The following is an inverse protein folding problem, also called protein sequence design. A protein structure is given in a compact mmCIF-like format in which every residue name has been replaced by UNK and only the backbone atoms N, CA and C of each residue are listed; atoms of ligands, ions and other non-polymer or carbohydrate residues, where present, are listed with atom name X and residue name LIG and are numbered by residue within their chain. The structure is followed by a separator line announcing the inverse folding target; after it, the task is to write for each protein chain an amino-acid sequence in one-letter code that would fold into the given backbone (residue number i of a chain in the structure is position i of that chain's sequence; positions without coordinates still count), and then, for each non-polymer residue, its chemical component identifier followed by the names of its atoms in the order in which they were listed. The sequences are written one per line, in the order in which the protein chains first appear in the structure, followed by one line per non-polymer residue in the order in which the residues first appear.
data_IF_798309621114
#
_entry.id   IF_798309621114
#
_cell.length_a   1.000
_cell.length_b   1.000
_cell.length_c   1.000
_cell.angle_alpha   90.00
_cell.angle_beta   90.00
_cell.angle_gamma   90.00
#
_symmetry.space_group_name_H-M   'P 1'
#
loop_
_entity.id
_entity.type
_entity.pdbx_description
1 polymer ?
#
# COMPACT_ATOMS: atom_id res chain seq x y z
N UNK A 1 -43.95 -58.96 60.46
CA UNK A 1 -45.54 -59.72 60.18
C UNK A 1 -45.45 -59.28 58.83
N UNK A 2 -45.87 -59.62 57.49
CA UNK A 2 -46.58 -59.80 56.41
C UNK A 2 -46.60 -58.41 55.71
N UNK A 3 -45.97 -58.31 54.50
CA UNK A 3 -46.76 -59.07 53.56
C UNK A 3 -48.02 -57.42 52.88
N UNK A 4 -47.64 -56.74 51.99
CA UNK A 4 -47.84 -57.11 50.51
C UNK A 4 -47.49 -55.65 49.88
N UNK A 5 -46.86 -55.54 48.67
CA UNK A 5 -47.08 -55.00 47.64
C UNK A 5 -47.67 -56.36 46.13
N UNK A 6 -48.29 -55.69 45.08
CA UNK A 6 -48.53 -54.33 44.41
C UNK A 6 -49.53 -53.97 43.59
N UNK A 7 -49.86 -53.13 42.91
CA UNK A 7 -50.04 -53.21 41.86
C UNK A 7 -50.00 -52.67 40.67
N UNK A 8 -49.65 -52.80 39.69
CA UNK A 8 -49.80 -52.42 38.09
C UNK A 8 -48.60 -51.51 37.81
N UNK A 9 -47.45 -52.04 36.82
CA UNK A 9 -46.98 -51.48 36.15
C UNK A 9 -46.98 -51.31 34.78
N UNK A 10 -46.61 -51.04 33.74
CA UNK A 10 -46.65 -50.95 32.13
C UNK A 10 -47.96 -49.81 31.92
N UNK A 11 -47.04 -49.25 30.55
CA UNK A 11 -45.77 -48.93 29.94
C UNK A 11 -45.40 -47.40 29.53
N UNK A 12 -44.63 -46.95 29.52
CA UNK A 12 -44.22 -45.87 28.30
C UNK A 12 -42.95 -45.97 28.00
N UNK A 13 -41.92 -46.26 27.26
CA UNK A 13 -40.67 -46.75 26.82
C UNK A 13 -39.90 -45.38 27.11
N UNK A 14 -38.90 -45.52 28.13
CA UNK A 14 -37.18 -45.92 27.49
C UNK A 14 -36.98 -45.19 26.21
N UNK A 15 -35.82 -44.74 26.87
CA UNK A 15 -34.52 -44.85 27.84
C UNK A 15 -33.36 -44.11 27.14
N UNK A 16 -32.39 -43.42 27.89
CA UNK A 16 -31.00 -43.50 27.55
C UNK A 16 -30.11 -42.55 26.66
N UNK A 17 -29.45 -41.93 26.45
CA UNK A 17 -28.35 -41.30 27.72
C UNK A 17 -27.50 -40.61 27.13
N UNK A 18 -26.51 -39.83 27.55
CA UNK A 18 -24.88 -39.20 27.32
C UNK A 18 -24.68 -38.50 26.13
N UNK A 19 -24.30 -37.15 26.02
CA UNK A 19 -22.97 -36.59 25.48
C UNK A 19 -22.95 -35.66 26.33
N UNK A 20 -21.99 -35.22 26.52
CA UNK A 20 -20.98 -34.23 27.45
C UNK A 20 -20.72 -33.63 25.90
N UNK A 21 -20.86 -32.32 26.22
CA UNK A 21 -19.87 -30.78 25.85
C UNK A 21 -19.96 -29.74 26.44
N UNK A 22 -18.44 -29.40 26.31
CA UNK A 22 -18.35 -28.33 27.10
C UNK A 22 -18.60 -27.03 25.96
N UNK A 23 -18.91 -26.17 26.43
CA UNK A 23 -18.71 -25.04 25.90
C UNK A 23 -17.66 -24.71 25.23
N UNK A 24 -17.61 -24.27 24.09
CA UNK A 24 -16.07 -23.75 22.95
C UNK A 24 -16.24 -22.54 22.21
N UNK A 25 -16.15 -21.49 22.74
CA UNK A 25 -15.71 -19.75 22.38
C UNK A 25 -16.29 -20.07 20.78
N UNK A 26 -16.72 -19.03 19.78
CA UNK A 26 -16.95 -18.80 19.16
C UNK A 26 -15.22 -18.05 18.13
N UNK A 27 -14.53 -18.94 17.63
CA UNK A 27 -13.34 -18.58 16.70
C UNK A 27 -13.90 -17.94 15.22
N UNK A 28 -14.70 -16.70 15.19
CA UNK A 28 -14.29 -15.60 14.47
C UNK A 28 -13.33 -15.82 13.52
N UNK A 29 -12.45 -16.93 12.77
CA UNK A 29 -11.42 -16.59 11.85
C UNK A 29 -11.81 -15.85 10.62
N UNK A 30 -11.27 -14.41 10.67
CA UNK A 30 -11.69 -13.42 9.51
C UNK A 30 -10.24 -13.84 8.60
N UNK A 31 -10.60 -14.71 7.53
CA UNK A 31 -9.44 -15.22 6.93
C UNK A 31 -9.15 -13.83 5.85
N UNK A 32 -8.09 -13.68 5.70
CA UNK A 32 -7.52 -12.06 4.78
C UNK A 32 -7.76 -12.49 3.60
N UNK A 33 -8.17 -11.36 2.85
CA UNK A 33 -8.58 -11.06 1.86
C UNK A 33 -7.52 -10.34 0.76
N UNK A 34 -6.46 -10.91 0.47
CA UNK A 34 -6.04 -10.77 -0.38
C UNK A 34 -5.40 -12.24 -1.83
N UNK A 35 -5.40 -11.33 -2.92
CA UNK A 35 -5.73 -12.62 -4.03
C UNK A 35 -4.46 -13.59 -4.17
N UNK A 36 -5.16 -15.08 -4.18
CA UNK A 36 -4.63 -15.94 -4.68
C UNK A 36 -5.88 -16.56 -5.25
N UNK A 37 -6.69 -16.53 -5.66
CA UNK A 37 -7.55 -17.30 -6.68
C UNK A 37 -7.21 -17.82 -7.78
N UNK A 38 -6.81 -19.28 -7.33
CA UNK A 38 -6.42 -20.33 -8.74
C UNK A 38 -7.58 -19.82 -9.66
N UNK A 39 -6.97 -19.90 -10.93
CA UNK A 39 -7.09 -19.23 -12.23
C UNK A 39 -8.63 -20.71 -12.45
N UNK A 40 -9.87 -20.44 -12.58
CA UNK A 40 -10.93 -21.60 -13.10
C UNK A 40 -10.17 -22.29 -14.11
N UNK A 41 -11.07 -23.53 -14.30
CA UNK A 41 -10.62 -24.27 -15.76
C UNK A 41 -11.31 -23.00 -17.07
N UNK A 42 -12.65 -23.06 -16.69
CA UNK A 42 -12.97 -21.85 -17.79
C UNK A 42 -11.94 -20.73 -18.00
N UNK A 43 -11.64 -20.25 -17.26
CA UNK A 43 -10.53 -18.61 -17.37
C UNK A 43 -8.96 -19.87 -18.31
N UNK A 44 -8.68 -20.96 -18.17
CA UNK A 44 -7.47 -21.82 -18.77
C UNK A 44 -8.15 -21.65 -20.14
N UNK A 45 -8.75 -22.21 -20.49
CA UNK A 45 -9.58 -22.71 -21.48
C UNK A 45 -9.43 -21.20 -22.14
N UNK A 46 -10.12 -20.29 -21.77
CA UNK A 46 -9.90 -18.55 -22.29
C UNK A 46 -9.13 -18.01 -22.75
N UNK A 47 -7.93 -18.78 -21.79
CA UNK A 47 -6.11 -17.72 -21.72
C UNK A 47 -5.56 -18.80 -23.06
N UNK A 48 -5.85 -20.14 -23.31
CA UNK A 48 -5.63 -21.20 -23.93
C UNK A 48 -6.14 -20.41 -25.33
N UNK A 49 -7.17 -20.47 -25.44
CA UNK A 49 -7.39 -19.70 -26.81
C UNK A 49 -6.94 -18.66 -27.45
N UNK A 50 -6.71 -17.61 -26.73
CA UNK A 50 -5.91 -16.42 -26.88
C UNK A 50 -4.44 -16.51 -26.81
N UNK A 51 -4.08 -17.83 -26.58
CA UNK A 51 -2.46 -17.77 -26.61
C UNK A 51 -2.04 -19.59 -26.32
N UNK A 52 -2.56 -20.05 -27.61
CA UNK A 52 -1.97 -21.43 -27.85
C UNK A 52 -0.64 -21.96 -27.42
N UNK A 53 0.26 -21.13 -27.91
CA UNK A 53 1.71 -21.43 -27.72
C UNK A 53 1.66 -21.26 -26.50
N UNK A 54 0.62 -21.26 -25.06
CA UNK A 54 1.01 -21.36 -23.77
C UNK A 54 1.31 -22.86 -23.51
N UNK A 55 0.40 -23.72 -24.39
CA UNK A 55 0.36 -24.88 -23.86
C UNK A 55 1.68 -26.02 -24.50
N UNK A 56 2.42 -26.39 -23.93
CA UNK A 56 3.76 -26.55 -24.27
C UNK A 56 3.79 -28.30 -24.67
N UNK A 57 3.08 -28.81 -23.87
CA UNK A 57 3.06 -30.11 -23.90
C UNK A 57 2.27 -30.84 -24.99
N UNK A 58 1.56 -29.73 -25.34
CA UNK A 58 0.26 -29.74 -26.47
C UNK A 58 -0.79 -30.76 -26.35
N UNK A 59 -1.17 -31.09 -25.21
CA UNK A 59 -2.08 -31.66 -24.38
C UNK A 59 -3.54 -31.20 -24.84
N UNK A 60 -3.75 -29.83 -25.62
CA UNK A 60 -4.85 -29.41 -25.46
C UNK A 60 -5.34 -28.44 -24.81
N UNK A 61 -4.44 -28.32 -23.45
CA UNK A 61 -5.51 -27.73 -22.22
C UNK A 61 -4.34 -26.99 -21.21
N UNK A 62 -4.39 -25.40 -21.05
CA UNK A 62 -3.88 -25.03 -20.57
C UNK A 62 -3.49 -25.61 -18.72
N UNK A 63 -2.35 -25.80 -18.39
CA UNK A 63 -2.08 -26.16 -16.93
C UNK A 63 -1.78 -24.70 -15.90
N UNK A 64 -2.35 -24.66 -14.96
CA UNK A 64 -1.62 -23.88 -13.84
C UNK A 64 -0.02 -23.14 -14.35
N UNK A 65 0.86 -24.30 -14.63
CA UNK A 65 2.23 -24.43 -14.75
C UNK A 65 2.36 -23.62 -15.66
N UNK A 66 1.89 -24.23 -16.85
CA UNK A 66 2.10 -23.41 -18.17
C UNK A 66 1.40 -22.15 -18.56
N UNK A 67 -0.20 -21.71 -17.99
CA UNK A 67 -0.25 -20.44 -17.95
C UNK A 67 0.82 -19.41 -16.49
N UNK A 68 1.71 -20.12 -15.72
CA UNK A 68 2.53 -19.27 -14.82
C UNK A 68 3.63 -19.03 -15.73
N UNK A 69 4.59 -20.30 -16.56
CA UNK A 69 5.36 -19.94 -16.96
C UNK A 69 5.34 -19.03 -18.52
N UNK A 70 4.05 -19.60 -19.36
CA UNK A 70 4.13 -18.79 -20.60
C UNK A 70 3.80 -17.09 -19.97
N UNK A 71 2.88 -16.47 -18.71
CA UNK A 71 2.83 -15.25 -18.60
C UNK A 71 4.17 -14.87 -17.69
N UNK A 72 5.36 -15.02 -17.38
CA UNK A 72 6.76 -15.32 -16.85
C UNK A 72 7.73 -15.20 -17.84
N UNK A 73 7.71 -15.88 -18.82
CA UNK A 73 8.36 -15.80 -19.68
C UNK A 73 8.66 -15.61 -21.14
N UNK A 74 7.20 -15.07 -21.86
CA UNK A 74 7.06 -14.32 -23.01
C UNK A 74 5.81 -13.27 -22.57
N UNK A 75 4.72 -13.24 -21.92
CA UNK A 75 4.54 -11.22 -21.52
C UNK A 75 5.36 -10.55 -21.06
N UNK A 76 6.54 -11.49 -19.85
CA UNK A 76 7.66 -10.44 -19.26
C UNK A 76 8.53 -10.12 -20.16
N UNK A 77 8.68 -10.58 -21.58
CA UNK A 77 9.76 -10.37 -23.00
C UNK A 77 8.98 -9.31 -23.70
N UNK A 78 8.20 -8.51 -23.69
CA UNK A 78 7.61 -7.37 -24.06
C UNK A 78 8.67 -6.47 -23.98
N UNK A 79 9.26 -5.61 -25.35
CA UNK A 79 10.20 -4.44 -24.51
C UNK A 79 9.51 -3.50 -23.86
N UNK A 80 9.71 -3.31 -22.39
CA UNK A 80 9.18 -2.14 -21.77
C UNK A 80 9.22 -1.31 -22.56
N UNK A 81 8.04 -0.53 -23.25
CA UNK A 81 7.30 0.55 -23.43
C UNK A 81 7.19 1.52 -22.06
N UNK A 82 8.19 2.05 -21.96
CA UNK A 82 8.44 3.38 -20.59
C UNK A 82 6.73 3.29 -19.96
N UNK A 83 6.04 3.76 -18.59
CA UNK A 83 4.97 4.18 -18.54
C UNK A 83 4.70 4.90 -19.16
N UNK A 84 3.52 5.36 -19.75
CA UNK A 84 2.89 6.30 -20.43
C UNK A 84 2.63 7.97 -19.46
N UNK A 85 4.10 9.00 -19.47
CA UNK A 85 3.90 10.19 -18.91
C UNK A 85 3.06 11.12 -19.67
N UNK A 86 2.51 11.17 -21.00
CA UNK A 86 1.72 11.83 -21.30
C UNK A 86 1.00 11.05 -21.43
N UNK A 87 -0.82 11.65 -20.77
CA UNK A 87 -2.27 11.51 -21.20
C UNK A 87 -3.13 12.07 -20.83
N UNK A 88 -3.85 12.01 -21.83
CA UNK A 88 -5.48 12.93 -21.53
C UNK A 88 -6.21 12.69 -20.72
N UNK A 89 -6.42 14.24 -20.23
CA UNK A 89 -6.89 14.67 -18.79
C UNK A 89 -8.04 14.83 -19.11
N UNK A 90 -9.75 14.51 -19.04
CA UNK A 90 -10.73 14.59 -19.44
C UNK A 90 -11.13 15.89 -19.19
N UNK A 91 -11.86 17.10 -20.03
CA UNK A 91 -11.72 17.93 -19.53
C UNK A 91 -12.71 18.61 -18.20
N UNK A 92 -13.85 17.53 -18.29
CA UNK A 92 -14.24 17.54 -16.81
C UNK A 92 -13.71 18.07 -15.31
N UNK A 93 -11.97 17.57 -15.62
CA UNK A 93 -11.59 17.76 -14.27
C UNK A 93 -11.51 19.49 -14.12
N UNK A 94 -11.72 20.42 -14.77
CA UNK A 94 -11.83 21.69 -14.83
C UNK A 94 -13.11 22.25 -14.98
N UNK A 95 -13.92 21.68 -14.96
CA UNK A 95 -15.31 21.78 -14.68
C UNK A 95 -15.45 21.81 -13.02
N UNK A 96 -16.92 22.87 -12.68
CA UNK A 96 -17.32 23.43 -11.25
C UNK A 96 -17.58 22.12 -10.69
N UNK A 97 -18.56 21.20 -11.46
CA UNK A 97 -19.11 19.98 -10.69
C UNK A 97 -18.59 18.61 -11.35
N UNK A 98 -18.58 17.09 -10.93
CA UNK A 98 -18.15 16.10 -11.69
C UNK A 98 -19.88 15.69 -12.92
N UNK A 99 -20.03 15.05 -13.51
CA UNK A 99 -21.56 14.40 -14.31
C UNK A 99 -22.11 14.25 -12.51
N UNK A 100 -23.51 14.38 -13.06
CA UNK A 100 -24.64 14.36 -11.93
C UNK A 100 -24.68 12.78 -11.57
N UNK A 101 -24.04 12.10 -12.36
CA UNK A 101 -24.69 10.40 -11.99
C UNK A 101 -23.29 10.03 -11.24
N UNK A 102 -22.47 10.58 -10.86
CA UNK A 102 -20.76 10.23 -10.47
C UNK A 102 -21.37 9.68 -8.96
N UNK A 103 -20.53 8.63 -8.17
CA UNK A 103 -21.04 7.68 -7.54
C UNK A 103 -20.78 8.79 -6.20
N UNK A 104 -19.63 9.51 -5.67
CA UNK A 104 -19.24 10.49 -4.72
C UNK A 104 -20.34 11.42 -4.47
N UNK A 105 -21.58 11.57 -5.17
CA UNK A 105 -22.83 12.38 -4.64
C UNK A 105 -23.88 11.56 -4.17
N UNK A 106 -23.70 10.37 -4.30
CA UNK A 106 -24.73 9.18 -3.58
C UNK A 106 -24.35 8.91 -2.32
N UNK A 107 -25.93 8.07 -1.41
CA UNK A 107 -25.52 8.45 -0.30
C UNK A 107 -24.94 6.80 0.03
N UNK A 108 -24.61 6.93 1.33
CA UNK A 108 -23.35 5.54 2.01
C UNK A 108 -23.44 4.00 1.38
N UNK A 109 -25.19 4.14 1.89
CA UNK A 109 -25.78 2.78 1.81
C UNK A 109 -25.92 2.17 -0.17
N UNK A 110 -26.15 3.27 -1.18
CA UNK A 110 -26.38 3.26 -2.52
C UNK A 110 -25.13 3.21 -3.00
N UNK A 111 -23.91 3.41 -2.29
CA UNK A 111 -22.40 3.23 -2.75
C UNK A 111 -21.95 1.76 -2.36
N UNK A 112 -22.59 1.55 -1.01
CA UNK A 112 -22.56 0.00 -0.54
C UNK A 112 -23.04 -1.09 -1.81
N UNK A 113 -24.06 -0.75 -1.93
CA UNK A 113 -24.76 -1.83 -2.86
C UNK A 113 -24.73 -1.70 -4.32
N UNK A 114 -24.01 -0.95 -4.92
CA UNK A 114 -23.18 -0.81 -5.89
C UNK A 114 -21.67 -1.64 -5.89
N UNK A 115 -21.20 -1.79 -4.64
CA UNK A 115 -20.14 -2.57 -4.74
C UNK A 115 -20.74 -3.77 -4.25
N UNK A 116 -20.80 -4.67 -5.51
CA UNK A 116 -21.11 -6.26 -5.18
C UNK A 116 -19.75 -7.20 -4.13
N UNK A 117 -18.92 -6.65 -3.54
CA UNK A 117 -18.10 -7.39 -2.68
C UNK A 117 -18.74 -6.96 -1.07
N UNK A 118 -18.18 -7.41 -0.11
CA UNK A 118 -18.61 -7.11 1.05
C UNK A 118 -17.71 -5.74 1.49
N UNK A 119 -17.92 -4.84 2.32
CA UNK A 119 -17.19 -3.58 2.37
C UNK A 119 -16.31 -3.83 3.46
N UNK A 120 -15.00 -3.56 3.60
CA UNK A 120 -14.51 -3.99 5.34
C UNK A 120 -14.59 -3.53 6.10
N UNK A 121 -15.00 -3.64 7.63
CA UNK A 121 -15.25 -2.66 9.03
C UNK A 121 -14.07 -3.16 10.06
N UNK A 122 -13.47 -2.33 9.96
CA UNK A 122 -12.75 -2.71 11.34
C UNK A 122 -13.12 -1.61 12.22
N UNK A 123 -12.78 -2.12 13.94
CA UNK A 123 -13.12 -1.64 14.94
C UNK A 123 -12.02 -0.83 15.19
N UNK A 124 -11.65 0.01 15.63
CA UNK A 124 -11.05 1.13 16.09
C UNK A 124 -9.90 0.30 17.11
N UNK A 125 -8.71 0.18 15.87
CA UNK A 125 -7.46 -1.07 16.99
C UNK A 125 -7.04 -0.32 18.10
N UNK A 126 -6.74 -1.26 19.07
CA UNK A 126 -6.09 -1.09 20.51
C UNK A 126 -5.27 -0.56 20.43
N UNK A 127 -4.01 -1.68 19.87
CA UNK A 127 -3.04 -1.96 19.66
C UNK A 127 -1.96 -0.54 19.11
N UNK A 128 -2.32 0.08 18.59
CA UNK A 128 -1.84 1.38 18.09
C UNK A 128 -2.06 1.62 16.58
N UNK A 129 -2.83 0.45 16.08
CA UNK A 129 -2.46 0.45 14.35
C UNK A 129 -3.26 1.63 13.99
N UNK A 130 -3.32 1.62 12.71
CA UNK A 130 -4.41 2.85 11.77
C UNK A 130 -5.49 2.37 11.04
N UNK A 131 -6.13 2.43 10.44
CA UNK A 131 -7.01 1.29 9.61
C UNK A 131 -6.61 2.80 8.14
N UNK A 132 -5.82 1.92 7.32
CA UNK A 132 -6.17 2.76 5.92
C UNK A 132 -6.61 2.23 5.14
N UNK A 133 -6.73 3.24 4.24
CA UNK A 133 -7.32 3.22 2.80
C UNK A 133 -6.08 3.30 1.64
N UNK A 134 -6.01 3.06 0.87
CA UNK A 134 -5.25 3.29 -0.17
C UNK A 134 -5.15 3.50 -1.87
N UNK A 135 -4.85 4.07 -2.62
CA UNK A 135 -4.56 3.79 -4.25
C UNK A 135 -3.51 3.77 -4.31
N UNK A 136 -2.83 3.06 -5.32
CA UNK A 136 -1.34 2.74 -6.26
C UNK A 136 -1.04 2.13 -7.50
N UNK A 137 0.13 2.28 -7.84
CA UNK A 137 0.65 1.60 -8.89
C UNK A 137 1.72 0.51 -8.08
N UNK A 138 2.73 -0.06 -8.93
CA UNK A 138 3.80 -0.70 -8.74
C UNK A 138 4.90 -0.16 -8.17
N UNK A 139 4.82 0.96 -8.01
CA UNK A 139 5.90 1.43 -7.08
C UNK A 139 5.33 1.80 -5.39
N UNK A 140 3.95 1.82 -5.11
CA UNK A 140 3.33 1.66 -4.04
C UNK A 140 3.00 0.17 -3.52
N UNK A 141 2.97 -0.83 -4.59
CA UNK A 141 2.76 -2.03 -4.14
C UNK A 141 3.98 -3.04 -3.40
N UNK A 142 5.59 -2.62 -3.14
CA UNK A 142 6.08 -3.14 -2.00
C UNK A 142 6.03 -2.81 -0.64
N UNK A 143 6.12 -1.58 -0.31
CA UNK A 143 5.05 -0.71 0.84
C UNK A 143 4.29 -1.79 1.10
N UNK A 144 3.05 -1.47 0.36
CA UNK A 144 1.94 -2.47 0.77
C UNK A 144 1.57 -3.91 0.97
N UNK A 145 2.81 -4.36 0.92
CA UNK A 145 3.15 -5.83 1.11
C UNK A 145 3.89 -6.03 2.42
N UNK A 146 4.70 -4.71 2.29
CA UNK A 146 6.06 -4.88 3.66
C UNK A 146 5.58 -4.29 4.80
N UNK A 147 4.85 -3.82 5.02
CA UNK A 147 3.96 -2.71 6.37
C UNK A 147 2.84 -3.62 6.81
N UNK A 148 2.16 -4.73 6.63
CA UNK A 148 1.52 -5.49 7.34
C UNK A 148 2.64 -6.07 8.36
N UNK A 149 3.82 -6.60 7.29
CA UNK A 149 4.73 -7.62 8.33
C UNK A 149 5.83 -6.78 9.23
N UNK A 150 5.99 -5.47 9.16
CA UNK A 150 6.51 -4.73 9.66
C UNK A 150 5.68 -4.18 10.77
N UNK A 151 4.29 -3.94 10.83
CA UNK A 151 3.87 -3.42 12.12
C UNK A 151 3.76 -4.62 12.94
N UNK A 152 3.55 -6.01 12.33
CA UNK A 152 3.10 -7.46 13.37
C UNK A 152 4.42 -7.66 14.29
N UNK A 153 5.58 -7.31 13.24
CA UNK A 153 6.88 -7.48 14.27
C UNK A 153 7.03 -6.11 15.05
N UNK A 154 6.42 -5.41 14.85
CA UNK A 154 6.50 -3.98 15.92
C UNK A 154 5.55 -4.16 17.41
N UNK A 155 4.68 -5.35 17.21
CA UNK A 155 3.53 -5.66 18.18
C UNK A 155 2.19 -5.15 18.01
N UNK A 156 1.82 -5.03 16.32
CA UNK A 156 0.14 -4.71 15.99
C UNK A 156 -0.14 -5.26 14.33
N UNK A 157 -1.53 -5.53 14.77
CA UNK A 157 -1.95 -5.52 13.46
C UNK A 157 -2.30 -3.98 12.56
N UNK A 158 -1.93 -4.31 11.12
CA UNK A 158 -2.57 -3.33 9.66
C UNK A 158 -3.61 -3.78 9.42
N UNK A 159 -4.77 -2.94 9.53
CA UNK A 159 -5.78 -2.78 8.87
C UNK A 159 -5.63 -2.39 7.70
N UNK A 160 -5.38 -2.70 6.10
CA UNK A 160 -5.04 -2.06 5.18
C UNK A 160 -5.84 -2.55 4.10
N UNK A 161 -6.63 -1.39 3.28
CA UNK A 161 -7.32 -1.51 2.19
C UNK A 161 -6.99 -1.10 1.04
N UNK A 162 -6.92 -1.45 -0.52
CA UNK A 162 -5.95 -0.92 -1.24
C UNK A 162 -7.32 -1.39 -2.42
N UNK A 163 -7.33 0.08 -3.36
CA UNK A 163 -7.31 -0.11 -4.90
C UNK A 163 -5.97 0.34 -5.46
N UNK A 164 -5.74 -0.43 -6.33
CA UNK A 164 -4.32 -0.56 -6.89
C UNK A 164 -4.34 -0.87 -8.49
N UNK A 165 -3.74 -0.52 -9.14
CA UNK A 165 -3.43 -0.81 -10.75
C UNK A 165 -1.97 -1.02 -11.37
N UNK A 166 -1.85 -1.10 -12.61
CA UNK A 166 -0.35 -0.87 -12.81
C UNK A 166 -0.10 0.48 -13.68
N UNK A 167 0.59 1.09 -13.45
CA UNK A 167 1.31 2.52 -14.21
C UNK A 167 -0.30 3.55 -13.26
N UNK A 168 -0.64 3.68 -14.54
CA UNK A 168 -1.26 5.05 -14.68
C UNK A 168 -2.78 4.63 -13.99
N UNK A 169 -3.22 3.25 -14.21
CA UNK A 169 -4.73 2.67 -13.69
C UNK A 169 -4.37 2.53 -12.03
N UNK A 170 -3.36 2.54 -11.28
CA UNK A 170 -3.24 2.90 -10.28
C UNK A 170 -3.36 4.34 -9.67
N UNK A 171 -3.16 5.32 -10.19
CA UNK A 171 -2.81 7.24 -10.27
C UNK A 171 -4.37 7.48 -8.84
N UNK A 172 -4.18 8.05 -8.51
CA UNK A 172 -4.95 8.72 -8.00
C UNK A 172 -6.25 9.36 -8.49
N UNK A 173 -6.26 10.00 -9.66
CA UNK A 173 -6.98 10.58 -10.71
C UNK A 173 -7.62 9.15 -11.45
N UNK A 174 -6.92 8.28 -11.64
CA UNK A 174 -7.79 7.18 -12.54
C UNK A 174 -8.72 6.56 -11.91
N UNK A 175 -8.15 5.88 -10.61
CA UNK A 175 -9.23 5.45 -9.59
C UNK A 175 -10.21 6.10 -9.16
N UNK A 176 -10.23 7.86 -9.25
CA UNK A 176 -11.06 8.27 -8.64
C UNK A 176 -11.93 8.70 -9.97
N UNK A 177 -12.14 8.20 -10.95
CA UNK A 177 -12.58 8.30 -12.45
C UNK A 177 -13.69 7.01 -12.21
N UNK A 178 -12.44 5.69 -11.63
CA UNK A 178 -13.42 4.81 -11.98
C UNK A 178 -14.19 4.18 -10.79
N UNK A 179 -14.15 5.00 -9.41
CA UNK A 179 -14.71 4.56 -8.84
C UNK A 179 -16.31 4.96 -8.97
N UNK A 180 -16.18 6.73 -9.61
CA UNK A 180 -17.08 7.50 -9.85
C UNK A 180 -17.70 6.86 -11.13
N UNK A 181 -17.22 6.20 -12.01
CA UNK A 181 -18.06 5.65 -13.03
C UNK A 181 -18.22 7.24 -14.00
N UNK A 182 -17.13 8.02 -14.09
CA UNK A 182 -17.18 8.89 -15.21
C UNK A 182 -16.06 8.83 -16.22
N UNK A 183 -16.54 9.66 -16.97
CA UNK A 183 -15.32 9.98 -18.11
C UNK A 183 -15.18 8.53 -18.93
N UNK A 184 -14.29 8.24 -18.94
CA UNK A 184 -13.31 7.14 -19.60
C UNK A 184 -14.71 5.93 -18.96
N UNK A 185 -15.04 5.67 -17.37
CA UNK A 185 -15.63 5.28 -17.18
C UNK A 185 -17.18 5.54 -17.03
N UNK A 186 -17.84 6.29 -18.13
CA UNK A 186 -19.13 6.99 -17.63
C UNK A 186 -20.11 5.63 -17.32
N UNK A 187 -20.83 6.02 -16.62
CA UNK A 187 -21.88 4.67 -15.68
C UNK A 187 -21.67 3.45 -15.80
N UNK A 188 -20.27 3.43 -15.52
CA UNK A 188 -19.91 1.96 -15.42
C UNK A 188 -18.56 1.97 -13.61
N UNK A 189 -19.21 2.31 -12.75
CA UNK A 189 -18.53 2.52 -11.59
C UNK A 189 -17.97 1.20 -11.07
N UNK A 190 -16.51 1.22 -10.26
CA UNK A 190 -16.37 0.32 -9.41
C UNK A 190 -15.78 0.96 -8.17
N UNK A 191 -16.86 1.32 -7.28
CA UNK A 191 -16.76 2.05 -6.09
C UNK A 191 -16.14 1.02 -5.09
N UNK A 192 -15.20 0.20 -4.59
CA UNK A 192 -14.45 0.04 -3.99
C UNK A 192 -14.14 1.05 -2.60
N UNK A 193 -13.20 2.02 -2.98
CA UNK A 193 -12.97 2.86 -1.71
C UNK A 193 -13.97 3.98 -1.14
N UNK A 194 -14.45 4.44 -2.22
CA UNK A 194 -15.86 5.26 -1.78
C UNK A 194 -17.07 4.61 -1.06
N UNK A 195 -17.38 2.95 -1.30
CA UNK A 195 -17.78 2.37 -0.44
C UNK A 195 -17.76 1.83 0.94
N UNK A 196 -16.17 1.80 0.85
CA UNK A 196 -15.00 1.38 2.13
C UNK A 196 -15.22 2.67 3.29
N UNK A 197 -14.50 3.61 2.07
CA UNK A 197 -14.93 5.23 2.89
C UNK A 197 -16.19 5.48 3.58
N UNK A 198 -17.13 5.55 2.78
CA UNK A 198 -19.02 6.10 3.07
C UNK A 198 -19.54 5.41 4.74
N UNK A 199 -18.89 4.02 4.43
CA UNK A 199 -19.58 3.21 5.16
C UNK A 199 -18.48 2.37 6.75
N UNK A 200 -17.41 3.03 6.75
CA UNK A 200 -16.65 2.36 7.28
C UNK A 200 -15.93 3.45 8.40
N UNK A 201 -14.95 3.13 9.24
CA UNK A 201 -14.30 4.62 9.91
C UNK A 201 -12.92 4.03 9.28
N UNK A 202 -12.06 5.33 9.10
CA UNK A 202 -10.69 5.50 8.75
C UNK A 202 -9.69 6.16 8.68
N UNK A 203 -8.84 5.88 9.54
CA UNK A 203 -7.77 6.91 10.45
C UNK A 203 -6.57 7.39 9.33
N UNK A 204 -6.47 6.80 7.96
CA UNK A 204 -5.60 7.40 6.98
C UNK A 204 -5.68 6.88 5.72
N UNK A 205 -5.67 8.06 4.51
CA UNK A 205 -5.27 7.52 3.36
C UNK A 205 -3.91 7.60 2.78
N UNK A 206 -3.37 6.71 2.15
CA UNK A 206 -1.83 6.92 1.16
C UNK A 206 -2.54 6.68 -0.17
N UNK A 207 -1.57 7.37 -1.25
CA UNK A 207 -1.19 7.27 -2.56
C UNK A 207 -0.22 6.73 -2.96
N UNK A 208 0.04 6.79 -3.90
CA UNK A 208 1.28 7.13 -5.13
C UNK A 208 1.27 7.70 -5.76
N UNK A 209 2.48 8.64 -5.76
CA UNK A 209 2.44 9.72 -7.34
C UNK A 209 2.53 9.04 -8.70
N UNK A 210 2.11 9.61 -9.22
CA UNK A 210 1.83 9.47 -11.09
C UNK A 210 2.11 10.87 -11.94
N UNK A 211 2.87 10.83 -13.23
CA UNK A 211 3.24 11.85 -13.81
C UNK A 211 2.16 12.64 -13.96
N UNK A 212 2.60 14.05 -13.91
CA UNK A 212 1.31 15.57 -14.56
C UNK A 212 0.28 15.15 -13.15
N UNK A 213 0.48 14.91 -12.11
CA UNK A 213 -0.30 14.94 -11.01
C UNK A 213 -0.84 16.54 -10.44
N UNK A 214 -2.07 16.71 -10.33
CA UNK A 214 -2.07 18.03 -9.72
C UNK A 214 -2.73 18.25 -8.87
N UNK A 215 -2.94 18.90 -7.65
CA UNK A 215 -3.91 18.44 -6.18
C UNK A 215 -5.51 18.45 -6.42
N UNK A 216 -5.68 18.80 -7.92
CA UNK A 216 -7.67 18.20 -7.54
C UNK A 216 -7.37 16.96 -7.91
N UNK A 217 -6.55 15.87 -8.31
CA UNK A 217 -6.69 14.62 -8.25
C UNK A 217 -6.58 13.88 -6.99
N UNK A 218 -6.09 14.46 -5.79
CA UNK A 218 -6.10 14.44 -4.57
C UNK A 218 -7.32 15.21 -3.75
N UNK A 219 -7.38 15.84 -3.99
CA UNK A 219 -8.25 17.29 -3.39
C UNK A 219 -9.96 16.37 -3.44
N UNK A 220 -10.23 15.99 -4.60
CA UNK A 220 -11.77 15.16 -4.19
C UNK A 220 -11.85 14.33 -3.63
N UNK A 221 -10.16 13.42 -3.21
CA UNK A 221 -10.73 11.99 -2.50
C UNK A 221 -10.09 12.37 -0.70
N UNK A 222 -9.69 14.03 -0.53
CA UNK A 222 -9.51 14.61 0.73
C UNK A 222 -10.89 14.93 1.10
N UNK A 223 -11.85 15.67 0.16
CA UNK A 223 -13.15 16.25 0.82
C UNK A 223 -13.93 14.71 1.01
N UNK A 224 -14.06 14.18 0.01
CA UNK A 224 -15.05 12.96 0.11
C UNK A 224 -14.43 12.22 1.65
N UNK A 225 -13.30 11.60 1.94
CA UNK A 225 -12.62 11.54 3.21
C UNK A 225 -13.26 11.95 4.40
N UNK A 226 -12.90 13.34 4.32
CA UNK A 226 -13.53 14.30 5.38
C UNK A 226 -14.84 13.98 5.61
N UNK A 227 -16.15 13.91 5.02
CA UNK A 227 -17.42 14.06 5.08
C UNK A 227 -17.89 12.69 5.89
N UNK A 228 -17.00 11.96 6.40
CA UNK A 228 -17.38 10.93 7.19
C UNK A 228 -16.23 10.57 8.07
N UNK A 229 -14.99 10.75 8.14
CA UNK A 229 -13.49 10.98 8.83
C UNK A 229 -13.26 12.17 9.29
N UNK A 230 -13.13 13.16 9.12
CA UNK A 230 -13.05 14.30 9.84
C UNK A 230 -11.78 14.68 9.95
N UNK A 231 -11.19 13.95 10.87
CA UNK A 231 -9.66 13.18 11.71
C UNK A 231 -8.53 12.75 10.36
N UNK A 232 -9.54 12.21 9.60
CA UNK A 232 -8.62 11.35 8.76
C UNK A 232 -6.96 11.85 8.36
N UNK A 233 -5.98 11.81 7.95
CA UNK A 233 -4.62 11.73 8.03
C UNK A 233 -4.24 11.59 6.80
N UNK A 234 -3.43 12.17 5.43
CA UNK A 234 -2.94 12.48 4.47
C UNK A 234 -1.49 11.77 4.19
N UNK A 235 -1.25 10.91 3.43
CA UNK A 235 0.42 10.20 3.01
C UNK A 235 -0.14 10.41 1.47
N UNK A 236 1.31 10.93 1.07
CA UNK A 236 1.53 11.02 -0.42
C UNK A 236 3.01 10.20 -0.44
N UNK A 237 3.23 9.17 -1.21
CA UNK A 237 4.98 8.63 -1.52
C UNK A 237 5.18 9.46 -2.77
N UNK A 238 6.59 10.33 -2.45
CA UNK A 238 6.83 10.78 -3.60
C UNK A 238 7.38 10.13 -4.80
N UNK A 239 7.63 8.82 -4.12
CA UNK A 239 8.21 7.88 -5.26
C UNK A 239 9.91 8.11 -5.19
N UNK A 240 11.07 7.35 -5.71
CA UNK A 240 12.24 7.74 -5.99
C UNK A 240 12.45 8.46 -7.03
N UNK A 241 13.81 8.93 -7.38
CA UNK A 241 14.74 9.02 -8.64
C UNK A 241 14.43 8.27 -9.76
N UNK A 242 14.61 8.22 -11.15
CA UNK A 242 14.34 7.41 -11.72
C UNK A 242 15.38 7.86 -13.41
N UNK A 243 15.59 6.98 -13.81
CA UNK A 243 16.66 7.09 -15.03
C UNK A 243 16.11 8.44 -16.10
N UNK A 244 14.82 8.16 -16.22
CA UNK A 244 14.03 9.21 -16.61
C UNK A 244 13.92 10.40 -16.22
N UNK A 245 14.37 10.96 -15.15
CA UNK A 245 14.94 12.58 -15.31
C UNK A 245 16.08 12.93 -15.17
N UNK A 246 16.75 11.69 -16.28
CA UNK A 246 18.17 12.08 -16.93
C UNK A 246 17.34 12.58 -18.07
N UNK A 247 18.44 13.02 -18.91
CA UNK A 247 17.98 13.69 -20.16
C UNK A 247 18.31 12.85 -21.35
N UNK A 248 19.70 11.79 -20.74
CA UNK A 248 20.16 10.60 -21.32
C UNK A 248 20.37 9.56 -20.27
N UNK A 249 20.24 8.10 -20.73
CA UNK A 249 20.25 7.10 -20.13
C UNK A 249 21.92 6.46 -19.89
N UNK A 250 22.59 6.38 -18.94
CA UNK A 250 23.94 6.85 -18.60
C UNK A 250 24.29 5.80 -19.11
N UNK A 251 25.58 5.32 -20.07
CA UNK A 251 26.48 4.44 -20.02
C UNK A 251 27.14 3.10 -19.13
N UNK A 252 27.56 3.91 -18.09
CA UNK A 252 27.95 3.68 -16.73
C UNK A 252 27.53 3.73 -15.38
N UNK A 253 27.87 2.93 -14.15
CA UNK A 253 27.37 3.43 -13.85
C UNK A 253 27.87 4.77 -12.51
N UNK A 254 29.14 4.54 -13.06
CA UNK A 254 30.48 5.65 -12.85
C UNK A 254 29.52 7.26 -13.01
N UNK A 255 28.42 7.54 -13.48
CA UNK A 255 27.64 8.49 -13.94
C UNK A 255 27.19 9.01 -12.46
N UNK A 256 26.92 7.97 -11.65
CA UNK A 256 26.25 8.02 -10.35
C UNK A 256 26.99 8.41 -9.34
N UNK A 257 27.36 9.78 -9.30
CA UNK A 257 27.96 10.79 -8.14
C UNK A 257 27.02 10.87 -6.43
N UNK A 258 27.85 11.07 -5.65
CA UNK A 258 26.66 11.57 -4.65
C UNK A 258 26.41 12.98 -5.40
N UNK A 259 26.86 14.12 -5.61
CA UNK A 259 26.56 14.87 -6.21
C UNK A 259 25.21 14.97 -7.32
N UNK A 260 25.39 13.82 -8.22
CA UNK A 260 24.59 13.67 -8.88
C UNK A 260 22.75 12.57 -8.26
N UNK A 261 22.99 12.40 -7.05
CA UNK A 261 21.68 12.27 -6.15
C UNK A 261 21.35 12.53 -5.75
N UNK A 262 21.63 14.00 -4.57
CA UNK A 262 21.65 14.93 -4.44
C UNK A 262 20.98 16.23 -4.67
N UNK A 263 21.60 16.11 -6.60
CA UNK A 263 20.28 17.45 -7.75
C UNK A 263 19.33 16.35 -8.05
N UNK A 264 19.24 15.37 -8.52
CA UNK A 264 17.79 15.01 -8.71
C UNK A 264 17.06 14.52 -7.55
N UNK A 265 17.41 14.11 -6.34
CA UNK A 265 16.55 13.83 -5.30
C UNK A 265 16.04 15.95 -5.25
N UNK A 266 16.60 16.94 -4.86
CA UNK A 266 16.08 17.51 -4.77
C UNK A 266 15.58 18.52 -5.46
N UNK A 267 15.38 18.27 -6.65
CA UNK A 267 14.73 18.78 -8.15
C UNK A 267 12.80 17.52 -7.63
N UNK A 268 12.73 16.21 -7.39
CA UNK A 268 11.93 15.94 -7.22
C UNK A 268 11.37 16.35 -5.75
N UNK A 269 12.12 16.44 -4.47
CA UNK A 269 11.80 17.15 -3.34
C UNK A 269 11.24 18.53 -3.31
N UNK A 270 11.39 18.95 -4.57
CA UNK A 270 11.16 20.50 -4.98
C UNK A 270 9.36 20.53 -5.85
N UNK A 271 9.46 19.86 -6.48
CA UNK A 271 8.43 19.07 -7.26
C UNK A 271 7.06 18.48 -6.06
N UNK A 272 7.46 17.68 -5.49
CA UNK A 272 6.27 17.39 -4.54
C UNK A 272 6.21 18.17 -3.34
N UNK A 273 7.13 18.84 -2.77
CA UNK A 273 7.00 20.02 -2.09
C UNK A 273 6.11 21.20 -2.75
N UNK A 274 5.89 21.79 -3.82
CA UNK A 274 4.55 22.32 -4.70
C UNK A 274 3.53 21.86 -4.50
N UNK A 275 3.27 20.27 -4.42
CA UNK A 275 2.27 19.97 -4.35
C UNK A 275 1.31 19.67 -3.14
N UNK A 276 2.29 19.38 -2.36
CA UNK A 276 1.67 19.27 -0.61
C UNK A 276 1.69 20.41 -0.50
N UNK A 277 2.22 21.48 -0.67
CA UNK A 277 1.91 22.89 -0.38
C UNK A 277 0.55 23.57 -0.53
N UNK A 278 0.29 23.28 -2.03
CA UNK A 278 -1.20 23.65 -2.71
C UNK A 278 -2.50 22.75 -2.19
N UNK A 279 -1.86 21.73 -1.66
CA UNK A 279 -3.02 20.62 -0.93
C UNK A 279 -3.51 21.11 0.58
N UNK A 280 -2.27 21.35 1.02
CA UNK A 280 -2.08 21.66 2.84
C UNK A 280 -3.03 23.52 2.65
N UNK A 281 -2.61 24.49 1.40
CA UNK A 281 -3.69 25.88 1.31
C UNK A 281 -4.95 25.77 1.07
N UNK A 282 -5.44 24.15 0.16
CA UNK A 282 -6.67 24.45 -0.29
C UNK A 282 -7.16 23.79 1.12
N UNK A 283 -6.73 22.82 2.12
CA UNK A 283 -7.66 21.59 2.85
C UNK A 283 -7.03 22.39 4.08
N UNK A 284 -7.17 23.78 4.69
CA UNK A 284 -6.46 24.09 5.70
C UNK A 284 -6.64 23.32 7.16
N UNK A 285 -5.87 22.94 8.20
CA UNK A 285 -6.47 22.17 9.51
C UNK A 285 -6.40 20.87 9.03
N UNK A 286 -6.02 20.47 7.75
CA UNK A 286 -5.94 18.81 7.43
C UNK A 286 -4.10 18.78 7.56
N UNK A 287 -4.56 17.69 8.28
CA UNK A 287 -3.12 17.00 7.74
C UNK A 287 -2.55 15.65 6.89
N UNK A 288 -1.84 16.50 5.85
CA UNK A 288 -1.24 15.94 4.61
C UNK A 288 0.29 16.07 4.58
N UNK A 289 1.03 14.14 4.49
CA UNK A 289 2.39 14.29 4.81
C UNK A 289 2.75 13.59 3.34
N UNK A 290 4.03 13.91 3.67
CA UNK A 290 4.94 13.28 2.56
C UNK A 290 5.60 12.02 2.96
N UNK A 291 5.31 10.68 2.57
CA UNK A 291 6.33 9.31 3.01
C UNK A 291 7.53 9.75 1.91
N UNK A 292 8.97 10.01 2.61
CA UNK A 292 10.20 10.74 2.11
C UNK A 292 10.76 9.11 1.61
N UNK A 293 10.23 8.48 0.25
CA UNK A 293 10.53 7.61 -0.70
C UNK A 293 11.85 7.61 -1.45
N UNK A 294 11.85 9.11 -1.40
CA UNK A 294 13.06 9.44 -2.66
C UNK A 294 13.87 9.62 -1.94
N UNK A 295 14.29 10.42 -0.79
CA UNK A 295 15.29 10.65 0.00
C UNK A 295 16.20 9.70 0.76
N UNK A 296 15.19 8.43 1.20
CA UNK A 296 15.77 6.96 1.69
C UNK A 296 15.98 6.19 0.58
N UNK A 297 15.95 6.46 -0.41
CA UNK A 297 16.48 5.63 -1.80
C UNK A 297 17.35 6.72 -2.15
N UNK A 298 18.09 7.98 -2.23
CA UNK A 298 19.27 8.49 -2.46
C UNK A 298 19.97 8.48 -1.55
N UNK A 299 19.38 8.39 -0.18
CA UNK A 299 20.45 7.71 0.89
C UNK A 299 20.78 6.25 0.65
N UNK A 300 20.19 5.54 0.19
CA UNK A 300 20.30 4.59 -0.25
C UNK A 300 21.74 4.41 -1.21
N UNK A 301 21.52 4.93 -1.85
CA UNK A 301 23.04 4.97 -3.10
C UNK A 301 23.52 5.63 -2.62
N UNK A 302 23.95 6.58 -2.00
CA UNK A 302 24.78 7.42 -1.62
C UNK A 302 25.90 6.29 -0.22
N UNK A 303 24.91 5.38 0.58
CA UNK A 303 25.62 4.35 0.96
C UNK A 303 26.31 3.26 0.37
N UNK A 304 25.72 2.97 -0.95
CA UNK A 304 26.26 2.45 -1.67
C UNK A 304 27.74 2.26 -2.30
N UNK A 305 27.49 3.56 -3.02
CA UNK A 305 28.59 4.69 -3.09
C UNK A 305 30.02 4.53 -2.25
N UNK A 306 29.50 4.43 -0.98
CA UNK A 306 30.57 4.41 -0.29
C UNK A 306 30.78 2.75 0.65
N UNK A 307 30.58 1.94 -0.16
CA UNK A 307 30.22 0.41 -0.22
C UNK A 307 29.81 -0.09 1.09
N UNK A 308 28.74 0.98 1.72
CA UNK A 308 27.91 0.82 3.19
C UNK A 308 26.66 -0.63 3.11
N UNK A 309 26.46 -0.52 1.51
CA UNK A 309 25.30 -1.17 1.64
C UNK A 309 25.59 -3.25 1.26
N UNK A 310 26.02 -4.45 2.46
CA UNK A 310 26.47 -5.27 2.33
C UNK A 310 25.56 -6.41 1.22
N UNK A 311 26.46 -7.14 0.58
CA UNK A 311 25.72 -7.83 -0.43
C UNK A 311 24.83 -7.02 -1.87
N UNK A 312 24.82 -5.42 -1.95
CA UNK A 312 24.50 -4.86 -2.83
C UNK A 312 25.32 -4.76 -3.86
N UNK A 313 24.84 -5.22 -5.04
CA UNK A 313 26.01 -5.02 -6.39
C UNK A 313 26.44 -3.54 -6.96
N UNK A 314 25.20 -3.33 -7.50
CA UNK A 314 24.96 -2.29 -8.16
C UNK A 314 23.78 -1.49 -7.58
N UNK A 315 23.86 -0.24 -8.75
CA UNK A 315 22.77 1.08 -8.55
C UNK A 315 21.51 0.17 -9.69
N UNK A 316 21.79 0.25 -11.02
CA UNK A 316 20.83 0.02 -11.50
C UNK A 316 21.04 -1.46 -12.26
N UNK A 317 20.14 -2.42 -12.61
CA UNK A 317 20.66 -3.74 -13.12
C UNK A 317 20.31 -3.42 -15.00
N UNK A 318 19.97 -2.42 -15.58
CA UNK A 318 20.00 -2.12 -16.80
C UNK A 318 21.55 -1.55 -17.65
N UNK A 319 22.09 -1.03 -16.49
CA UNK A 319 23.15 -0.55 -16.88
C UNK A 319 24.19 -1.19 -16.36
N UNK A 320 24.64 -1.75 -14.84
CA UNK A 320 25.89 -2.40 -14.06
C UNK A 320 25.49 -4.03 -14.58
N UNK A 321 24.44 -4.40 -15.23
CA UNK A 321 24.27 -5.56 -15.05
C UNK A 321 24.16 -6.86 -13.70
N UNK A 322 23.86 -6.16 -12.67
CA UNK A 322 24.08 -6.69 -11.40
C UNK A 322 22.74 -7.23 -11.03
N UNK A 323 22.21 -8.61 -10.17
CA UNK A 323 21.04 -9.07 -9.80
C UNK A 323 20.75 -8.31 -8.49
N UNK A 324 21.77 -7.67 -7.57
CA UNK A 324 21.55 -6.76 -6.24
C UNK A 324 21.75 -5.41 -6.94
N UNK A 325 20.65 -4.86 -7.44
CA UNK A 325 20.93 -3.74 -7.56
C UNK A 325 19.84 -2.84 -6.78
N UNK A 326 19.85 -1.56 -6.81
CA UNK A 326 18.92 -0.49 -6.19
C UNK A 326 17.53 -1.07 -7.36
N UNK A 327 17.87 -0.58 -8.08
CA UNK A 327 16.83 -0.84 -9.20
C UNK A 327 16.74 -1.79 -10.19
N UNK A 328 15.99 -2.73 -10.24
CA UNK A 328 15.55 -3.56 -11.77
C UNK A 328 15.83 -3.66 -13.18
N UNK A 329 15.43 -2.48 -13.10
CA UNK A 329 14.71 -2.02 -14.55
C UNK A 329 14.31 -0.52 -14.92
N UNK A 330 14.50 -0.20 -16.24
CA UNK A 330 14.95 1.10 -16.95
C UNK A 330 13.34 1.98 -16.26
N UNK A 331 12.37 1.28 -15.75
CA UNK A 331 11.39 2.53 -15.33
C UNK A 331 11.73 2.56 -13.53
N UNK A 332 12.50 2.19 -13.01
CA UNK A 332 12.84 2.21 -11.55
C UNK A 332 12.54 1.62 -10.80
N UNK A 333 11.55 0.14 -11.14
CA UNK A 333 11.05 -0.84 -10.33
C UNK A 333 12.33 -1.11 -9.52
N UNK A 334 11.53 -0.78 -7.72
CA UNK A 334 12.65 -1.56 -6.70
C UNK A 334 13.67 -2.61 -6.91
N UNK A 335 14.70 -3.19 -7.21
CA UNK A 335 15.54 -4.38 -6.79
C UNK A 335 15.12 -5.10 -5.73
N UNK A 336 15.58 -6.36 -5.74
CA UNK A 336 15.44 -7.63 -4.40
C UNK A 336 15.78 -6.74 -3.46
N UNK A 337 15.09 -6.93 -2.17
CA UNK A 337 15.39 -6.47 -0.90
C UNK A 337 15.15 -5.12 -0.54
N UNK A 338 15.11 -4.12 -1.37
CA UNK A 338 14.40 -2.55 -1.47
C UNK A 338 12.80 -2.32 -1.09
N UNK A 339 11.75 -3.48 -1.67
CA UNK A 339 11.12 -3.01 -0.68
C UNK A 339 10.69 -3.25 0.31
N UNK A 340 11.59 -3.55 1.19
CA UNK A 340 11.52 -3.71 3.23
C UNK A 340 11.97 -1.65 3.36
N UNK A 341 13.27 -1.69 2.47
CA UNK A 341 13.35 0.13 2.77
C UNK A 341 12.08 0.71 2.58
N UNK A 342 11.39 0.80 1.50
CA UNK A 342 10.15 1.31 1.41
C UNK A 342 9.30 0.88 2.45
N UNK A 343 8.96 0.22 3.08
CA UNK A 343 8.09 -0.50 4.28
C UNK A 343 8.60 -0.25 5.35
N UNK A 344 9.53 0.57 5.57
CA UNK A 344 10.23 0.93 6.83
C UNK A 344 9.79 2.45 6.71
N UNK A 345 10.21 3.09 5.39
CA UNK A 345 9.52 4.28 5.17
C UNK A 345 8.39 4.66 5.91
N UNK A 346 6.80 3.93 5.10
CA UNK A 346 5.90 3.60 5.41
C UNK A 346 5.54 3.41 6.87
N UNK A 347 5.81 3.00 7.60
CA UNK A 347 6.15 2.61 9.06
C UNK A 347 6.45 3.62 9.62
N UNK A 348 7.41 4.56 9.17
CA UNK A 348 8.24 5.58 10.43
C UNK A 348 7.29 6.51 10.08
N UNK A 349 6.93 7.20 8.95
CA UNK A 349 6.32 8.55 8.42
C UNK A 349 4.82 8.01 9.18
N UNK A 350 4.47 6.64 8.83
CA UNK A 350 2.36 7.14 9.50
C UNK A 350 3.03 6.47 11.02
N UNK A 351 3.59 6.09 11.47
CA UNK A 351 3.46 5.86 12.99
C UNK A 351 3.98 6.51 13.80
N UNK A 352 5.34 7.87 12.84
CA UNK A 352 6.10 8.37 13.97
C UNK A 352 7.07 7.76 14.58
N UNK A 353 7.43 6.57 14.13
CA UNK A 353 8.47 5.73 15.27
C UNK A 353 9.57 4.67 13.92
N UNK A 354 10.49 5.19 14.71
CA UNK A 354 11.50 4.31 14.34
C UNK A 354 11.71 2.80 14.12
N UNK A 355 11.78 2.77 12.89
CA UNK A 355 12.27 0.74 12.40
C UNK A 355 13.53 0.27 13.33
N UNK A 356 14.13 1.21 13.64
CA UNK A 356 15.06 0.71 14.81
C UNK A 356 14.83 -0.18 16.29
N UNK A 357 13.54 0.35 16.56
CA UNK A 357 12.73 -0.01 17.81
C UNK A 357 12.50 -1.54 17.75
N UNK A 358 12.10 -2.14 16.18
CA UNK A 358 11.97 -3.20 15.96
C UNK A 358 12.33 -4.30 16.82
N UNK A 359 12.44 -5.13 17.61
CA UNK A 359 13.61 -6.29 18.65
C UNK A 359 12.66 -7.84 17.70
N UNK A 360 11.22 -8.04 17.55
CA UNK A 360 11.58 -8.96 16.61
C UNK A 360 12.07 -9.27 15.11
N UNK A 361 11.84 -10.44 15.14
CA UNK A 361 12.35 -10.83 13.44
C UNK A 361 11.15 -10.69 12.82
N UNK A 362 11.25 -10.05 11.28
CA UNK A 362 10.57 -9.38 10.63
C UNK A 362 10.10 -10.75 9.52
N UNK A 363 9.49 -11.84 9.87
CA UNK A 363 9.09 -12.43 7.93
C UNK A 363 8.82 -11.95 7.06
N UNK A 364 9.50 -11.46 6.15
CA UNK A 364 9.33 -11.04 4.87
C UNK A 364 9.04 -11.98 4.00
N UNK A 365 8.89 -13.28 3.93
CA UNK A 365 9.02 -14.71 3.18
C UNK A 365 10.10 -15.23 2.97
N UNK A 366 10.78 -16.13 2.28
CA UNK A 366 11.65 -17.11 2.03
C UNK A 366 12.58 -15.87 1.04
N UNK A 367 14.10 -15.62 1.91
CA UNK A 367 15.28 -14.72 1.02
C UNK A 367 15.53 -15.38 -0.32
N UNK A 368 15.78 -14.32 -1.34
CA UNK A 368 16.43 -15.38 -2.29
C UNK A 368 18.07 -15.33 -1.73
N UNK A 369 18.75 -16.80 -1.87
CA UNK A 369 19.92 -16.78 -1.15
C UNK A 369 20.21 -15.91 -0.03
N UNK A 370 20.04 -15.76 1.12
CA UNK A 370 20.05 -15.38 2.24
C UNK A 370 20.23 -13.54 2.36
N UNK A 371 19.17 -13.01 1.05
CA UNK A 371 19.29 -11.90 0.83
C UNK A 371 17.87 -10.86 0.60
N UNK A 372 18.05 -9.48 1.77
CA UNK A 372 18.76 -9.05 2.75
C UNK A 372 19.45 -9.59 3.77
N UNK A 373 20.29 -9.30 3.69
CA UNK A 373 21.29 -10.10 5.17
C UNK A 373 20.73 -9.19 6.63
N UNK A 374 21.10 -9.71 7.39
CA UNK A 374 20.33 -9.21 8.74
C UNK A 374 21.55 -7.76 8.75
N UNK A 375 22.17 -7.71 8.57
CA UNK A 375 22.80 -6.55 8.56
C UNK A 375 22.51 -5.25 7.39
N UNK A 376 22.34 -5.74 6.50
CA UNK A 376 21.88 -4.71 5.23
C UNK A 376 19.99 -4.17 5.62
N UNK A 377 18.91 -5.14 6.28
CA UNK A 377 18.11 -5.04 6.97
C UNK A 377 18.46 -3.58 8.17
N UNK A 378 19.20 -3.68 9.02
CA UNK A 378 19.76 -2.89 9.91
C UNK A 378 19.81 -1.46 9.42
N UNK A 379 20.38 -1.36 8.33
CA UNK A 379 20.83 -0.28 7.65
C UNK A 379 19.76 0.35 7.05
N UNK A 380 19.31 -0.66 6.37
CA UNK A 380 17.82 0.06 5.89
C UNK A 380 16.91 0.62 6.76
N UNK A 381 16.51 0.45 7.93
CA UNK A 381 15.82 0.54 9.23
C UNK A 381 16.41 2.03 9.70
N UNK A 382 17.53 2.01 9.46
CA UNK A 382 18.36 3.57 9.56
C UNK A 382 18.08 4.38 8.97
N UNK A 383 18.36 3.66 7.20
CA UNK A 383 17.56 4.88 6.37
C UNK A 383 16.90 5.60 6.06
N UNK A 384 15.68 4.46 6.90
CA UNK A 384 14.17 4.82 6.68
C UNK A 384 13.96 6.40 7.54
N UNK A 385 14.46 6.03 9.25
CA UNK A 385 14.40 6.99 9.72
C UNK A 385 14.82 8.06 9.73
N UNK A 386 16.04 8.13 9.19
CA UNK A 386 17.05 9.26 9.06
C UNK A 386 16.62 10.19 7.85
N UNK A 387 15.54 9.47 6.83
CA UNK A 387 14.56 10.11 5.49
C UNK A 387 14.07 10.87 5.99
N UNK A 388 12.95 9.84 7.14
CA UNK A 388 11.74 10.72 7.45
C UNK A 388 11.86 11.86 8.52
N UNK A 389 13.03 11.70 9.52
CA UNK A 389 13.35 12.85 10.11
C UNK A 389 14.29 13.84 9.59
N UNK A 390 14.83 13.44 8.80
CA UNK A 390 15.01 15.00 7.48
C UNK A 390 13.99 15.67 6.36
N UNK A 391 13.22 14.91 6.16
CA UNK A 391 12.22 15.82 5.45
C UNK A 391 11.31 16.41 6.64
N UNK A 392 11.05 17.55 6.38
CA UNK A 392 10.23 18.44 7.08
C UNK A 392 8.78 18.25 6.80
N UNK A 393 8.48 18.26 5.49
CA UNK A 393 7.37 17.31 4.93
C UNK A 393 6.18 16.23 5.51
N UNK A 394 7.58 15.33 6.12
CA UNK A 394 7.08 13.91 6.68
C UNK A 394 6.17 14.33 7.95
N UNK A 395 6.12 15.34 8.51
CA UNK A 395 5.78 15.86 10.06
C UNK A 395 6.20 14.80 11.29
N UNK A 396 7.38 14.07 10.81
CA UNK A 396 8.03 13.53 12.12
C UNK A 396 9.06 14.64 12.62
N UNK A 397 9.02 14.76 13.49
CA UNK A 397 10.43 15.41 14.48
C UNK A 397 10.74 14.26 15.84
N UNK A 398 12.16 14.51 15.77
CA UNK A 398 13.15 13.31 17.11
C UNK A 398 14.25 14.36 17.43
N UNK A 399 13.76 15.12 18.28
CA UNK A 399 14.63 16.11 18.44
C UNK A 399 15.82 15.46 19.48
N UNK A 400 14.87 14.87 20.61
CA UNK A 400 15.37 14.07 21.75
C UNK A 400 15.90 12.49 21.42
N UNK A 401 16.22 12.08 19.91
CA UNK A 401 16.95 11.08 19.54
C UNK A 401 16.24 9.89 20.43
N UNK A 402 15.46 8.99 20.84
CA UNK A 402 14.29 7.69 21.15
C UNK A 402 14.06 7.26 20.28
N UNK A 403 13.60 7.53 18.83
CA UNK A 403 13.20 6.81 17.65
C UNK A 403 11.70 6.95 18.01
N UNK A 404 11.34 8.06 18.19
CA UNK A 404 9.37 8.34 18.22
C UNK A 404 9.84 9.96 18.09
N UNK A 405 8.58 9.85 17.80
CA UNK A 405 8.08 11.23 16.99
C UNK A 405 7.35 11.97 18.30
N UNK A 406 8.33 13.37 18.43
CA UNK A 406 8.04 14.44 19.67
C UNK A 406 6.36 14.70 19.83
N UNK A 407 6.43 14.77 20.86
CA UNK A 407 4.69 15.49 21.15
C UNK A 407 4.86 16.43 20.99
N UNK A 408 3.60 17.16 19.94
CA UNK A 408 4.08 19.19 19.90
C UNK A 408 3.21 18.95 21.64
N UNK A 409 4.04 19.67 22.52
CA UNK A 409 3.24 20.43 23.93
C UNK A 409 2.37 21.58 23.58
N UNK A 410 1.02 21.03 23.76
CA UNK A 410 -0.10 21.88 23.71
C UNK A 410 -0.06 23.00 25.01
N UNK A 411 0.70 23.88 24.98
CA UNK A 411 0.80 25.04 25.56
C UNK A 411 -1.00 25.26 25.89
N UNK A 412 -1.52 24.55 27.37
CA UNK A 412 -3.02 25.01 27.64
C UNK A 412 -2.43 26.27 28.33
N UNK A 413 -3.30 27.19 27.53
CA UNK A 413 -3.19 28.67 27.49
C UNK A 413 -4.94 28.50 28.45
N UNK A 414 -4.67 29.00 30.24
CA UNK A 414 -5.32 29.12 30.80
C UNK A 414 -6.36 29.93 30.72
N UNK A 415 -7.78 30.18 30.62
CA UNK A 415 -8.42 31.47 30.80
C UNK A 415 -7.81 32.39 32.03
N UNK A 416 -7.54 33.48 31.11
CA UNK A 416 -7.53 34.64 32.29
C UNK A 416 -9.12 34.70 32.52
N UNK A 417 -9.05 34.59 34.39
CA UNK A 417 -10.37 34.93 34.97
C UNK A 417 -9.89 36.29 35.13
N UNK A 418 -10.97 37.21 34.30
CA UNK A 418 -11.03 38.46 35.13
C UNK A 418 -12.12 38.72 36.01
N UNK A 419 -11.12 39.25 37.08
CA UNK A 419 -11.71 39.54 38.38
C UNK A 419 -12.83 40.59 38.35
#
# INVERSE_FOLDING_TARGET
MKQLSPLVAVISAIAFSLTSSAQEKPEASAKPASGNRQPTEKELAGWLKRFPEADTDKDGKLSLKEAFFYRRNVLGKRPQKGAPKKFNVDPGWDAESFPPHAVCYRKPQEIKSLYALPVPSYSKPTDGGLRIVGTGHSFMMPGYRTLPKICAAAGFEQPLFTHTGGGITGSARYKWEQENGIFQFDKNPKPKLLAAISNGKWDAMTWGPYYNDRPEFYSCWIEFCQETNPNMKFFLSDAWPQLSQLDEIPKSEDFFTPEVFDQIGAEKNAEYGKLIKQLRERHPGTEIYTMPTSDSMVLAAKHYLRGELPGVEGINRIIGKKERSLWKDQLGHLGPGFDRLEGYVFYATIYGRSPELIKSEINFGPNLRNFPSPELDRIFRKIAWQAVINNPLSGVVDENRDGMKDEVAVETTKPKTNG
#
